data_IF_875405069209
#
_entry.id   IF_875405069209
#
_cell.length_a   1.000
_cell.length_b   1.000
_cell.length_c   1.000
_cell.angle_alpha   90.00
_cell.angle_beta   90.00
_cell.angle_gamma   90.00
#
_symmetry.space_group_name_H-M   'P 1'
#
loop_
_entity.id
_entity.type
_entity.pdbx_description
1 polymer ?
#
# COMPACT_ATOMS: atom_id res chain seq x y z
N UNK A 1 35.29 6.80 -14.11
CA UNK A 1 33.84 7.49 -13.70
C UNK A 1 32.66 7.28 -14.00
N UNK A 2 32.41 6.88 -12.93
CA UNK A 2 30.65 6.22 -12.87
C UNK A 2 29.69 7.57 -13.17
N UNK A 3 28.65 7.31 -14.59
CA UNK A 3 28.15 7.76 -15.03
C UNK A 3 26.38 8.11 -14.11
N UNK A 4 26.19 9.80 -13.67
CA UNK A 4 25.07 9.56 -12.95
C UNK A 4 23.77 9.07 -13.59
N UNK A 5 22.62 8.15 -13.05
CA UNK A 5 21.70 7.29 -13.36
C UNK A 5 20.55 8.29 -13.74
N UNK A 6 20.35 8.96 -14.20
CA UNK A 6 19.16 9.96 -14.43
C UNK A 6 17.91 8.99 -14.79
N UNK A 7 17.11 9.03 -13.71
CA UNK A 7 15.64 9.01 -13.47
C UNK A 7 15.30 9.29 -14.86
N UNK A 8 14.75 8.07 -15.60
CA UNK A 8 13.44 8.51 -16.38
C UNK A 8 12.02 8.78 -15.85
N UNK A 9 11.79 9.97 -15.88
CA UNK A 9 10.56 10.50 -15.07
C UNK A 9 9.67 10.55 -15.95
N UNK A 10 9.19 9.33 -16.66
CA UNK A 10 8.58 9.58 -17.93
C UNK A 10 7.69 7.89 -18.17
N UNK A 11 7.44 7.29 -16.88
CA UNK A 11 6.53 6.43 -16.75
C UNK A 11 5.24 6.81 -16.20
N UNK A 12 4.49 8.18 -16.84
CA UNK A 12 3.54 8.56 -16.70
C UNK A 12 2.12 7.31 -17.48
N UNK A 13 1.84 7.03 -16.55
CA UNK A 13 0.79 5.78 -16.03
C UNK A 13 -0.61 6.51 -17.00
N UNK A 14 -1.20 5.95 -18.21
CA UNK A 14 -2.20 6.75 -19.03
C UNK A 14 -3.38 6.89 -18.17
N UNK A 15 -3.52 8.46 -18.13
CA UNK A 15 -4.90 8.55 -17.15
C UNK A 15 -5.22 8.33 -15.81
N UNK A 16 -5.05 9.11 -15.05
CA UNK A 16 -5.45 9.92 -13.99
C UNK A 16 -6.68 9.57 -13.62
N UNK A 17 -7.23 8.14 -13.52
CA UNK A 17 -8.86 8.19 -12.91
C UNK A 17 -9.04 9.11 -12.37
N UNK A 18 -10.21 9.81 -12.07
CA UNK A 18 -11.16 10.31 -10.93
C UNK A 18 -11.00 9.81 -9.79
N UNK A 19 -11.38 10.81 -8.72
CA UNK A 19 -11.26 9.80 -7.43
C UNK A 19 -12.38 9.26 -7.29
N UNK A 20 -13.81 9.58 -8.03
CA UNK A 20 -14.85 8.68 -7.58
C UNK A 20 -14.90 7.38 -8.87
N UNK A 21 -14.07 7.22 -9.97
CA UNK A 21 -13.57 6.05 -10.53
C UNK A 21 -12.61 5.34 -9.79
N UNK A 22 -12.37 5.56 -9.47
CA UNK A 22 -10.79 4.89 -8.20
C UNK A 22 -11.90 4.11 -7.12
N UNK A 23 -12.76 4.99 -6.69
CA UNK A 23 -13.48 4.76 -5.46
C UNK A 23 -14.68 3.15 -6.13
N UNK A 24 -15.27 3.46 -6.71
CA UNK A 24 -16.41 2.55 -7.60
C UNK A 24 -15.67 1.19 -8.32
N UNK A 25 -14.47 1.42 -8.47
CA UNK A 25 -14.03 0.15 -9.46
C UNK A 25 -13.30 -0.72 -8.06
N UNK A 26 -12.81 0.35 -6.82
CA UNK A 26 -12.54 -0.65 -5.84
C UNK A 26 -13.62 -1.18 -4.98
N UNK A 27 -14.95 -0.50 -4.15
CA UNK A 27 -16.24 -0.78 -4.50
C UNK A 27 -16.48 -2.33 -5.00
N UNK A 28 -16.66 -2.21 -6.03
CA UNK A 28 -17.01 -3.38 -6.76
C UNK A 28 -16.20 -4.51 -6.67
N UNK A 29 -14.72 -4.26 -6.67
CA UNK A 29 -14.07 -5.74 -6.93
C UNK A 29 -14.16 -6.31 -4.94
N UNK A 30 -14.34 -5.37 -4.13
CA UNK A 30 -14.50 -5.84 -2.94
C UNK A 30 -16.09 -6.42 -2.59
N UNK A 31 -16.96 -5.57 -3.15
CA UNK A 31 -18.22 -6.17 -3.10
C UNK A 31 -18.78 -7.67 -3.69
N UNK A 32 -18.91 -7.92 -4.88
CA UNK A 32 -18.94 -8.61 -6.54
C UNK A 32 -18.27 -9.97 -5.98
N UNK A 33 -16.97 -9.50 -5.36
CA UNK A 33 -16.48 -10.82 -5.23
C UNK A 33 -15.37 -11.13 -6.44
N UNK A 34 -15.36 -10.36 -7.69
CA UNK A 34 -14.94 -10.64 -8.22
C UNK A 34 -13.39 -10.95 -8.18
N UNK A 35 -12.79 -12.05 -9.09
CA UNK A 35 -11.51 -12.69 -8.84
C UNK A 35 -10.47 -11.34 -9.32
N UNK A 36 -10.26 -10.56 -7.99
CA UNK A 36 -9.65 -9.70 -8.18
C UNK A 36 -8.41 -9.72 -8.54
N UNK A 37 -7.18 -8.72 -8.79
CA UNK A 37 -6.00 -8.63 -9.34
C UNK A 37 -4.76 -9.75 -8.41
N UNK A 38 -4.31 -10.53 -9.47
CA UNK A 38 -3.87 -11.06 -8.55
C UNK A 38 -2.32 -10.63 -8.31
N UNK A 39 -1.26 -11.12 -6.87
CA UNK A 39 -0.24 -10.51 -7.25
C UNK A 39 0.46 -11.21 -7.80
N UNK A 40 1.97 -10.52 -8.31
CA UNK A 40 3.07 -11.11 -9.25
C UNK A 40 3.02 -12.84 -8.93
N UNK A 41 3.01 -12.82 -7.37
CA UNK A 41 2.96 -14.65 -7.02
C UNK A 41 1.79 -15.42 -7.33
N UNK A 42 0.89 -14.63 -8.09
CA UNK A 42 -0.29 -15.45 -7.99
C UNK A 42 -1.06 -15.43 -6.97
N UNK A 43 -0.79 -14.83 -5.79
CA UNK A 43 -1.79 -14.82 -4.51
C UNK A 43 -2.71 -13.43 -4.78
N UNK A 44 -3.96 -14.20 -3.97
CA UNK A 44 -4.68 -12.55 -3.47
C UNK A 44 -3.76 -11.92 -2.93
N UNK A 45 -4.99 -10.58 -3.61
CA UNK A 45 -4.60 -9.10 -2.96
C UNK A 45 -5.71 -8.91 -1.84
N UNK A 46 -5.12 -8.32 -0.47
CA UNK A 46 -6.00 -8.26 0.45
C UNK A 46 -5.79 -6.87 0.54
N UNK A 47 -7.00 -5.81 0.91
CA UNK A 47 -6.81 -4.40 1.16
C UNK A 47 -6.80 -4.08 2.62
N UNK A 48 -5.73 -3.41 2.51
CA UNK A 48 -5.46 -2.98 4.23
C UNK A 48 -5.74 -1.53 4.69
N UNK A 49 -5.71 -0.71 5.79
CA UNK A 49 -5.18 0.65 6.23
C UNK A 49 -4.32 1.17 6.23
N UNK A 50 -3.58 2.08 5.63
CA UNK A 50 -2.46 2.31 5.72
C UNK A 50 -1.84 2.29 7.44
N UNK A 51 -2.80 3.12 8.02
CA UNK A 51 -2.45 2.66 9.38
C UNK A 51 -1.96 1.04 9.90
N UNK A 52 -2.57 0.49 9.84
CA UNK A 52 -2.66 -0.76 9.92
C UNK A 52 -1.67 -1.44 9.27
N UNK A 53 -1.33 -1.48 8.16
CA UNK A 53 -0.11 -1.53 6.94
C UNK A 53 1.27 -1.29 7.80
N UNK A 54 1.18 0.34 8.10
CA UNK A 54 2.60 0.74 9.03
C UNK A 54 2.91 -0.13 10.30
N UNK A 55 1.98 -0.44 10.92
CA UNK A 55 1.52 -1.29 12.44
C UNK A 55 2.09 -2.37 12.08
N UNK A 56 2.42 -3.23 10.73
CA UNK A 56 2.65 -4.55 10.45
C UNK A 56 4.01 -4.13 10.42
N UNK A 57 4.74 -3.14 9.50
CA UNK A 57 6.10 -3.10 9.37
C UNK A 57 6.77 -2.89 10.49
N UNK A 58 6.02 -2.40 11.16
CA UNK A 58 6.96 -2.18 12.51
C UNK A 58 6.93 -3.60 13.26
N UNK A 59 6.37 -4.31 13.51
CA UNK A 59 6.34 -5.37 14.00
C UNK A 59 7.00 -6.07 13.56
N UNK A 60 7.25 -6.59 12.34
CA UNK A 60 8.39 -7.15 11.57
C UNK A 60 9.56 -6.77 11.54
N UNK A 61 10.20 -5.70 11.95
CA UNK A 61 11.26 -5.21 12.97
C UNK A 61 11.38 -5.35 13.75
N UNK A 62 10.64 -6.55 14.60
CA UNK A 62 10.75 -6.62 16.19
C UNK A 62 10.22 -5.29 16.96
N UNK A 63 9.78 -3.85 16.46
CA UNK A 63 8.90 -3.14 17.36
C UNK A 63 7.67 -3.63 17.81
N UNK A 64 7.92 -4.44 18.34
CA UNK A 64 6.42 -4.66 19.52
C UNK A 64 5.02 -3.65 19.81
N UNK A 65 4.61 -3.73 19.06
CA UNK A 65 3.31 -2.27 19.20
C UNK A 65 2.52 -2.93 19.92
N UNK A 66 1.94 -2.39 21.64
CA UNK A 66 1.16 -2.68 22.47
C UNK A 66 -0.69 -2.91 21.29
N UNK A 67 -1.02 -4.21 21.49
CA UNK A 67 -2.21 -4.27 20.72
C UNK A 67 -3.15 -2.85 20.75
N UNK A 68 -4.49 -3.09 20.65
CA UNK A 68 -5.08 -1.46 20.14
C UNK A 68 -5.69 -1.14 21.06
N UNK A 69 -5.63 -1.94 22.42
CA UNK A 69 -6.40 -1.81 23.80
C UNK A 69 -5.14 -0.84 24.85
N UNK A 70 -3.95 -1.58 24.34
CA UNK A 70 -3.00 -0.89 25.06
C UNK A 70 -1.99 -0.02 24.50
N UNK A 71 -2.46 0.15 23.23
CA UNK A 71 -1.11 1.62 22.77
C UNK A 71 -1.24 2.41 23.59
N UNK A 72 0.34 2.62 24.34
CA UNK A 72 0.66 3.51 25.35
C UNK A 72 0.71 5.36 24.40
N UNK A 73 1.12 6.01 25.45
CA UNK A 73 0.52 7.21 24.51
C UNK A 73 1.52 7.97 23.91
N UNK A 74 2.67 7.08 23.57
CA UNK A 74 3.73 7.15 22.26
C UNK A 74 3.13 6.72 20.95
N UNK A 75 2.75 5.58 21.25
CA UNK A 75 1.88 4.91 20.40
C UNK A 75 0.71 5.83 19.39
N UNK A 76 -0.12 5.97 20.36
CA UNK A 76 -1.07 7.06 19.75
C UNK A 76 -0.58 8.23 19.26
N UNK A 77 0.43 9.06 19.62
CA UNK A 77 0.96 10.09 19.81
C UNK A 77 1.95 10.52 18.08
N UNK A 78 2.61 9.06 17.94
CA UNK A 78 3.14 8.71 16.71
C UNK A 78 2.47 8.17 15.44
N UNK A 79 1.17 8.04 15.72
CA UNK A 79 -0.16 7.55 14.98
C UNK A 79 -0.26 9.58 14.25
N UNK A 80 -0.80 9.56 15.73
CA UNK A 80 -1.37 11.24 15.17
C UNK A 80 0.10 12.09 14.67
N UNK A 81 0.96 11.91 15.31
CA UNK A 81 2.02 12.58 14.19
C UNK A 81 2.10 12.52 12.55
N UNK A 82 2.05 10.94 12.17
CA UNK A 82 1.89 10.72 10.83
C UNK A 82 1.20 10.96 10.40
N UNK A 83 -0.63 10.89 10.65
CA UNK A 83 -1.71 11.01 10.44
C UNK A 83 -1.70 12.63 9.83
N UNK A 84 -1.37 13.56 10.64
CA UNK A 84 -1.16 15.34 10.78
C UNK A 84 -0.25 15.37 10.07
N UNK A 85 0.89 14.86 9.70
CA UNK A 85 1.56 15.30 8.26
C UNK A 85 1.52 14.19 7.13
N UNK A 86 0.84 13.17 7.38
CA UNK A 86 0.16 12.56 6.19
C UNK A 86 0.96 11.69 5.72
N UNK A 87 2.21 11.48 6.38
CA UNK A 87 3.48 10.84 6.36
C UNK A 87 3.33 9.72 6.53
N UNK A 88 3.51 8.52 5.16
CA UNK A 88 3.69 7.23 5.56
C UNK A 88 4.79 7.03 4.75
N UNK A 89 5.34 5.98 5.11
CA UNK A 89 6.32 4.70 4.61
C UNK A 89 6.06 3.99 3.36
N UNK A 90 4.91 3.63 3.23
CA UNK A 90 4.42 2.78 2.22
C UNK A 90 4.45 3.90 0.46
N UNK A 91 4.78 3.20 -0.24
CA UNK A 91 5.45 3.12 -1.62
C UNK A 91 4.84 2.21 -2.50
N UNK A 92 4.04 2.52 -3.30
CA UNK A 92 3.14 2.30 -4.31
C UNK A 92 4.21 1.19 -5.19
N UNK A 93 4.39 -0.07 -5.22
CA UNK A 93 5.55 -0.96 -6.43
C UNK A 93 5.10 -0.85 -7.79
N UNK A 94 4.00 -0.17 -7.95
CA UNK A 94 3.78 0.31 -9.36
C UNK A 94 3.43 1.77 -10.16
N UNK A 95 3.47 2.55 -9.02
CA UNK A 95 3.95 4.10 -9.22
C UNK A 95 4.98 4.51 -8.88
N UNK A 96 5.16 3.67 -7.67
CA UNK A 96 6.45 4.42 -6.99
C UNK A 96 6.21 5.96 -6.29
N UNK A 97 4.74 6.09 -6.15
CA UNK A 97 4.81 6.98 -5.18
C UNK A 97 4.27 6.56 -3.92
N UNK A 98 4.60 7.71 -3.20
CA UNK A 98 4.03 7.45 -1.46
C UNK A 98 2.15 7.65 -1.35
N UNK A 99 2.18 6.60 -0.80
CA UNK A 99 0.25 6.30 -0.64
C UNK A 99 0.13 6.91 0.98
N UNK A 100 -0.70 8.11 0.97
CA UNK A 100 -1.36 8.83 2.03
C UNK A 100 -1.98 7.60 3.06
N UNK A 101 -1.56 8.28 4.37
CA UNK A 101 -1.20 7.57 5.43
C UNK A 101 -2.99 7.36 5.86
N UNK A 102 -3.86 8.60 5.68
CA UNK A 102 -5.34 8.22 5.51
C UNK A 102 -5.80 6.93 4.60
N UNK A 103 -5.06 6.78 3.66
CA UNK A 103 -5.61 5.76 2.38
C UNK A 103 -5.49 4.62 2.92
N UNK A 104 -6.22 3.17 1.77
CA UNK A 104 -5.22 1.72 2.12
C UNK A 104 -4.60 1.43 1.34
N UNK A 105 -4.00 0.19 1.59
CA UNK A 105 -3.17 -0.24 0.42
C UNK A 105 -3.19 -1.48 0.08
N UNK A 106 -3.35 -2.53 -0.89
CA UNK A 106 -3.14 -3.98 -1.21
C UNK A 106 -2.06 -4.15 -1.12
N UNK A 107 -2.40 -5.52 -0.61
CA UNK A 107 -1.17 -6.16 0.64
C UNK A 107 -1.24 -7.98 -0.04
N UNK A 108 0.20 -8.41 -1.01
CA UNK A 108 -0.19 -10.13 -0.59
C UNK A 108 -0.64 -10.55 0.00
N UNK A 109 -1.45 -11.88 0.24
CA UNK A 109 -2.02 -12.49 1.41
C UNK A 109 -0.48 -13.53 1.59
N UNK A 110 0.44 -13.47 0.77
CA UNK A 110 1.37 -14.39 0.71
C UNK A 110 2.27 -13.64 1.48
N UNK A 111 2.60 -12.25 1.81
CA UNK A 111 3.14 -11.56 2.80
C UNK A 111 5.14 -11.39 1.90
N UNK A 112 5.58 -11.76 2.36
CA UNK A 112 7.01 -11.92 1.71
C UNK A 112 7.50 -13.29 1.66
N UNK A 113 6.52 -14.07 1.81
CA UNK A 113 7.52 -15.58 1.78
C UNK A 113 7.23 -16.04 0.43
N UNK A 114 6.98 -15.30 -1.02
CA UNK A 114 7.42 -16.36 -2.09
C UNK A 114 8.75 -15.44 -2.57
N UNK A 115 9.73 -15.69 -3.79
CA UNK A 115 10.76 -15.93 -3.94
C UNK A 115 10.29 -14.05 -5.10
N UNK A 116 9.09 -13.91 -5.74
CA UNK A 116 8.76 -13.09 -6.55
C UNK A 116 8.35 -11.74 -6.17
N UNK A 117 8.36 -11.41 -5.09
CA UNK A 117 8.78 -10.38 -4.68
C UNK A 117 9.74 -10.37 -3.14
N UNK A 118 10.95 -10.13 -3.20
CA UNK A 118 11.13 -10.11 -1.77
C UNK A 118 11.19 -8.88 -0.89
N UNK A 119 10.34 -8.18 -1.05
CA UNK A 119 10.24 -7.30 0.05
C UNK A 119 8.56 -7.55 0.36
N UNK A 120 7.28 -6.83 1.22
CA UNK A 120 6.33 -6.50 0.94
C UNK A 120 6.01 -5.69 -0.53
N UNK A 121 4.53 -6.12 -1.01
CA UNK A 121 4.02 -5.75 -2.38
C UNK A 121 3.19 -4.93 -1.33
N UNK A 122 2.94 -3.77 -1.94
CA UNK A 122 1.79 -2.78 -1.72
C UNK A 122 1.41 -2.24 -3.53
N UNK A 123 0.11 -2.41 -3.65
CA UNK A 123 -0.55 -1.22 -4.57
C UNK A 123 -1.52 0.09 -4.15
N UNK A 124 -1.22 0.82 -4.62
CA UNK A 124 -2.45 1.56 -3.98
C UNK A 124 -3.58 1.68 -4.62
N UNK A 125 -4.71 2.12 -4.39
CA UNK A 125 -6.10 1.98 -4.94
C UNK A 125 -6.03 2.64 -5.79
N UNK A 126 -5.75 3.41 -6.86
CA UNK A 126 -5.44 4.42 -8.48
C UNK A 126 -4.90 2.55 -8.86
N UNK A 127 -3.84 2.49 -8.65
CA UNK A 127 -3.27 1.24 -9.57
C UNK A 127 -3.67 0.14 -9.62
N UNK A 128 -4.83 -0.25 -8.46
CA UNK A 128 -5.22 -1.33 -8.45
C UNK A 128 -6.50 -1.46 -9.36
N UNK A 129 -7.51 0.19 -9.04
CA UNK A 129 -8.13 0.40 -9.82
C UNK A 129 -8.31 0.10 -11.23
N UNK A 130 -6.94 0.61 -12.16
CA UNK A 130 -6.41 0.42 -13.61
C UNK A 130 -6.38 -0.59 -14.19
N UNK A 131 -6.13 -2.04 -12.75
CA UNK A 131 -5.58 -2.97 -13.36
C UNK A 131 -7.13 -4.07 -13.19
N UNK A 132 -7.97 -3.32 -13.01
CA UNK A 132 -9.41 -3.98 -13.07
C UNK A 132 -10.46 -3.56 -13.80
N UNK A 133 -10.38 -2.40 -14.39
CA UNK A 133 -11.20 -1.93 -15.57
C UNK A 133 -10.79 -2.29 -16.50
#
# INVERSE_FOLDING_TARGET
AAEPWTANANNHLPGALDSQSVCAAVERCVVEGMLGPKCVCGGSLTRVPSEKRAGLTLRERGIELPDDEDLSEVGRYLQEILRRHNMSSIICDLCEEEVPFASSVWMCENGDRTIKHATEYDICDACFASCVS
#
